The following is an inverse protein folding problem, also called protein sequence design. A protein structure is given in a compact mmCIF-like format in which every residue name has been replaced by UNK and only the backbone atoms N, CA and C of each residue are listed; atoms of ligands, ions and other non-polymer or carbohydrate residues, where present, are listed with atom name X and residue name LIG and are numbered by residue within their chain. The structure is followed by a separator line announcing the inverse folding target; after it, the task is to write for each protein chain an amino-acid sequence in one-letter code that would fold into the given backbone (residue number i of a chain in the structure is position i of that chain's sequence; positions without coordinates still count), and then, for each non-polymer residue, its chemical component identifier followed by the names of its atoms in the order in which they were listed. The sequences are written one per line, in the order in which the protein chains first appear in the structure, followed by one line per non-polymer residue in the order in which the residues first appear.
data_IF_226235643172
#
_entry.id   IF_226235643172
#
_cell.length_a   1.000
_cell.length_b   1.000
_cell.length_c   1.000
_cell.angle_alpha   90.00
_cell.angle_beta   90.00
_cell.angle_gamma   90.00
#
_symmetry.space_group_name_H-M   'P 1'
#
loop_
_entity.id
_entity.type
_entity.pdbx_description
1 polymer ?
#
# COMPACT_ATOMS: atom_id res chain seq x y z
N UNK A 1 -31.04 20.43 -13.92
CA UNK A 1 -31.89 18.94 -12.87
C UNK A 1 -30.49 17.86 -13.12
N UNK A 2 -30.04 17.62 -11.69
CA UNK A 2 -29.18 16.69 -12.27
C UNK A 2 -29.11 15.23 -12.06
N UNK A 3 -29.42 14.83 -13.04
CA UNK A 3 -29.72 13.21 -13.30
C UNK A 3 -28.79 12.63 -12.54
N UNK A 4 -30.15 11.60 -11.54
CA UNK A 4 -29.04 10.88 -10.74
C UNK A 4 -29.00 9.10 -11.84
N UNK A 5 -28.30 8.53 -11.65
CA UNK A 5 -27.71 7.43 -11.67
C UNK A 5 -28.20 6.41 -10.82
N UNK A 6 -28.84 5.41 -11.44
CA UNK A 6 -29.07 3.99 -9.73
C UNK A 6 -28.51 3.18 -10.52
N UNK A 7 -27.97 1.83 -9.36
CA UNK A 7 -27.70 0.56 -9.75
C UNK A 7 -28.58 -0.58 -9.27
N UNK A 8 -29.78 -0.52 -9.91
CA UNK A 8 -30.71 -1.55 -8.74
C UNK A 8 -30.43 -2.84 -8.89
N UNK A 9 -29.92 -3.41 -9.97
CA UNK A 9 -29.18 -4.76 -9.79
C UNK A 9 -28.18 -4.85 -9.33
N UNK A 10 -27.50 -4.19 -8.69
CA UNK A 10 -26.22 -4.11 -7.71
C UNK A 10 -25.35 -5.11 -8.34
N UNK A 11 -24.84 -4.70 -9.72
CA UNK A 11 -23.83 -5.61 -10.07
C UNK A 11 -22.24 -5.47 -9.48
N UNK A 12 -22.55 -4.28 -8.80
CA UNK A 12 -20.98 -3.51 -7.76
C UNK A 12 -20.67 -4.22 -7.03
N UNK A 13 -21.23 -5.50 -6.98
CA UNK A 13 -20.80 -6.56 -5.56
C UNK A 13 -19.84 -7.20 -5.95
N UNK A 14 -20.28 -7.79 -7.33
CA UNK A 14 -18.80 -8.28 -8.39
C UNK A 14 -17.60 -7.92 -7.82
N UNK A 15 -17.12 -6.27 -7.54
CA UNK A 15 -16.07 -6.04 -7.42
C UNK A 15 -15.39 -6.43 -6.00
N UNK A 16 -16.08 -7.41 -5.19
CA UNK A 16 -15.74 -7.43 -3.74
C UNK A 16 -16.19 -9.13 -3.57
N UNK A 17 -15.91 -9.79 -4.73
CA UNK A 17 -16.10 -11.33 -4.77
C UNK A 17 -14.89 -12.18 -5.05
N UNK A 18 -14.46 -13.03 -4.84
CA UNK A 18 -13.20 -13.82 -4.28
C UNK A 18 -13.03 -14.58 -6.08
N UNK A 19 -11.83 -14.47 -6.30
CA UNK A 19 -11.64 -14.86 -7.56
C UNK A 19 -10.21 -15.88 -7.47
N UNK A 20 -10.37 -17.16 -8.55
CA UNK A 20 -9.29 -17.80 -8.77
C UNK A 20 -8.44 -17.14 -9.82
N UNK A 21 -6.87 -17.47 -9.41
CA UNK A 21 -5.37 -17.03 -10.56
C UNK A 21 -5.43 -17.96 -11.69
N UNK A 22 -5.05 -17.73 -12.89
CA UNK A 22 -5.34 -17.63 -14.04
C UNK A 22 -3.58 -18.69 -14.45
N UNK A 23 -3.74 -20.06 -14.68
CA UNK A 23 -2.51 -21.06 -14.96
C UNK A 23 -1.75 -20.31 -16.32
N UNK A 24 -2.44 -19.44 -17.03
CA UNK A 24 -1.64 -19.43 -18.82
C UNK A 24 -1.89 -17.82 -18.34
N UNK A 25 -2.10 -16.66 -19.41
CA UNK A 25 -2.66 -15.64 -19.69
C UNK A 25 -4.10 -16.28 -21.10
N UNK A 26 -5.01 -15.29 -20.71
CA UNK A 26 -6.20 -15.85 -21.63
C UNK A 26 -6.03 -14.50 -22.57
N UNK A 27 -6.94 -14.94 -23.96
CA UNK A 27 -6.68 -14.05 -24.98
C UNK A 27 -7.98 -13.11 -24.55
N UNK A 28 -8.24 -11.35 -24.97
CA UNK A 28 -9.75 -11.06 -24.58
C UNK A 28 -9.91 -10.73 -25.94
N UNK A 29 -11.45 -10.61 -25.84
CA UNK A 29 -11.90 -10.24 -26.97
C UNK A 29 -12.27 -8.88 -27.33
N UNK A 30 -11.32 -8.34 -28.37
CA UNK A 30 -11.48 -7.02 -28.55
C UNK A 30 -12.67 -6.51 -29.50
N UNK A 31 -13.69 -5.31 -28.96
CA UNK A 31 -14.52 -4.53 -29.69
C UNK A 31 -13.60 -3.33 -29.65
N UNK A 32 -13.69 -2.54 -31.35
CA UNK A 32 -13.19 -1.27 -31.65
C UNK A 32 -11.63 -2.09 -32.42
N UNK A 33 -10.59 -0.78 -32.40
CA UNK A 33 -8.74 -0.91 -32.90
C UNK A 33 -8.66 -0.70 -32.08
N UNK A 34 -7.75 -1.30 -31.52
CA UNK A 34 -6.29 -1.27 -30.51
C UNK A 34 -5.17 0.14 -31.42
N UNK A 35 -4.89 0.72 -31.09
CA UNK A 35 -3.92 1.94 -31.46
C UNK A 35 -2.79 0.90 -31.98
N UNK A 36 -2.03 0.97 -32.94
CA UNK A 36 -0.88 0.37 -33.46
C UNK A 36 0.32 1.12 -33.03
N UNK A 37 0.58 1.86 -32.43
CA UNK A 37 1.33 3.02 -31.22
C UNK A 37 1.42 2.13 -30.07
N UNK A 38 0.47 1.31 -29.57
CA UNK A 38 -0.15 1.25 -28.11
C UNK A 38 0.87 -0.68 -28.22
N UNK A 39 1.87 -0.81 -27.36
CA UNK A 39 2.18 -1.77 -26.92
C UNK A 39 2.90 -1.53 -25.68
N UNK A 40 2.80 -2.80 -24.80
CA UNK A 40 3.29 -2.69 -23.70
C UNK A 40 2.43 -3.28 -22.60
N UNK A 41 2.70 -3.38 -21.34
CA UNK A 41 2.03 -4.77 -20.48
C UNK A 41 1.07 -3.07 -19.68
N UNK A 42 -0.15 -3.44 -19.41
CA UNK A 42 -0.27 -2.56 -17.77
C UNK A 42 -0.64 -3.69 -16.65
N UNK A 43 0.44 -3.24 -15.34
CA UNK A 43 -0.21 -4.04 -14.71
C UNK A 43 -0.82 -2.91 -13.62
N UNK A 44 -1.77 -3.99 -13.03
CA UNK A 44 -2.71 -3.29 -11.57
C UNK A 44 -2.92 -4.36 -10.40
N UNK A 45 -2.99 -3.58 -9.19
CA UNK A 45 -2.89 -4.06 -7.93
C UNK A 45 -4.78 -3.71 -7.64
N UNK A 46 -4.76 -4.94 -6.85
CA UNK A 46 -6.30 -4.89 -5.74
C UNK A 46 -6.26 -5.95 -4.68
N UNK A 47 -7.34 -6.30 -4.26
CA UNK A 47 -7.85 -7.51 -3.24
C UNK A 47 -8.26 -8.52 -4.27
N UNK A 48 -8.23 -9.51 -4.34
CA UNK A 48 -8.21 -10.58 -4.91
C UNK A 48 -9.34 -12.46 -4.09
N UNK A 49 -9.00 -11.96 -3.39
CA UNK A 49 -9.95 -13.36 -2.15
C UNK A 49 -10.48 -12.10 -1.25
N UNK A 50 -11.61 -12.58 -0.58
CA UNK A 50 -12.08 -11.91 0.38
C UNK A 50 -12.31 -12.14 1.67
N UNK A 51 -11.72 -13.81 1.64
CA UNK A 51 -12.14 -14.62 2.98
C UNK A 51 -10.97 -15.76 3.16
N UNK A 52 -10.81 -16.34 3.97
CA UNK A 52 -9.76 -17.45 4.39
C UNK A 52 -10.70 -18.29 5.30
N UNK A 53 -10.66 -19.38 5.06
CA UNK A 53 -11.13 -20.80 6.13
C UNK A 53 -12.61 -20.15 6.13
N UNK A 54 -13.23 -19.69 5.34
CA UNK A 54 -14.82 -19.58 5.52
C UNK A 54 -14.57 -18.54 6.10
N UNK A 55 -13.79 -17.43 6.82
CA UNK A 55 -14.38 -16.16 8.00
C UNK A 55 -13.61 -15.16 6.76
N UNK A 56 -14.78 -14.09 6.50
CA UNK A 56 -14.69 -12.67 6.23
C UNK A 56 -13.76 -11.99 6.42
N UNK A 57 -12.94 -11.40 5.50
CA UNK A 57 -12.28 -10.53 5.51
C UNK A 57 -12.58 -8.46 5.51
N UNK A 58 -12.95 -7.82 6.38
CA UNK A 58 -14.43 -7.00 7.02
C UNK A 58 -14.07 -5.56 5.89
N UNK A 59 -12.93 -5.43 5.68
CA UNK A 59 -12.55 -3.79 5.10
C UNK A 59 -11.60 -3.96 3.51
N UNK A 60 -12.26 -3.13 2.81
CA UNK A 60 -11.52 -3.41 1.47
C UNK A 60 -10.30 -3.34 1.19
N UNK A 61 -9.78 -2.90 2.17
CA UNK A 61 -7.94 -3.37 2.19
C UNK A 61 -7.39 -4.51 2.91
N UNK A 62 -8.32 -5.26 2.96
CA UNK A 62 -7.64 -6.33 4.05
C UNK A 62 -7.99 -7.86 2.52
N UNK A 63 -8.27 -7.78 1.69
CA UNK A 63 -8.65 -8.75 0.87
C UNK A 63 -7.27 -9.21 0.46
N UNK A 64 -6.82 -10.53 0.06
CA UNK A 64 -5.61 -10.61 -0.67
C UNK A 64 -4.88 -10.09 -1.86
N UNK A 65 -3.94 -9.39 -2.16
CA UNK A 65 -3.07 -9.32 -3.21
C UNK A 65 -2.72 -9.68 -4.37
N UNK A 66 -3.88 -9.14 -5.38
CA UNK A 66 -3.72 -10.07 -6.49
C UNK A 66 -3.57 -8.62 -7.48
N UNK A 67 -2.16 -9.39 -8.26
CA UNK A 67 -1.64 -8.70 -9.54
C UNK A 67 -2.45 -9.37 -10.98
N UNK A 68 -2.78 -7.95 -11.72
CA UNK A 68 -3.05 -8.26 -13.07
C UNK A 68 -2.23 -7.75 -14.04
N UNK A 69 -2.56 -8.52 -15.29
CA UNK A 69 -2.11 -7.99 -16.41
C UNK A 69 -3.11 -7.83 -17.21
N UNK A 70 -2.72 -6.73 -18.41
CA UNK A 70 -3.00 -6.80 -19.67
C UNK A 70 -2.17 -6.69 -20.53
N UNK A 71 -1.91 -7.28 -21.03
CA UNK A 71 -0.58 -7.38 -22.48
C UNK A 71 -1.47 -7.30 -23.77
N UNK A 72 -0.12 -5.75 -24.18
CA UNK A 72 -0.53 -5.24 -25.60
C UNK A 72 0.43 -5.75 -27.02
N UNK A 73 0.15 -6.43 -27.57
CA UNK A 73 0.86 -6.70 -28.96
C UNK A 73 0.65 -7.10 -29.93
N UNK A 74 0.89 -5.79 -31.16
CA UNK A 74 0.70 -6.21 -32.64
C UNK A 74 -1.56 -6.16 -32.68
N UNK A 75 -2.01 -5.28 -32.22
CA UNK A 75 -3.35 -5.11 -31.73
C UNK A 75 -4.05 -6.35 -31.26
N UNK A 76 -3.27 -7.43 -30.51
CA UNK A 76 -3.93 -7.86 -29.50
C UNK A 76 -3.79 -8.14 -28.19
N UNK A 77 -4.68 -8.15 -27.32
CA UNK A 77 -4.44 -8.30 -25.63
C UNK A 77 -4.76 -10.04 -25.01
N UNK A 78 -3.54 -10.01 -24.09
CA UNK A 78 -4.22 -10.82 -23.16
C UNK A 78 -4.41 -10.53 -22.07
N UNK A 79 -4.95 -11.18 -20.90
CA UNK A 79 -5.32 -10.97 -19.58
C UNK A 79 -5.13 -12.28 -18.79
N UNK A 80 -4.15 -11.63 -17.70
CA UNK A 80 -3.61 -12.82 -16.46
C UNK A 80 -3.39 -12.32 -15.14
N UNK A 81 -3.79 -13.35 -14.31
CA UNK A 81 -3.58 -12.36 -12.60
C UNK A 81 -2.69 -13.54 -11.94
N UNK A 82 -2.15 -13.60 -10.83
CA UNK A 82 -2.23 -14.19 -10.16
C UNK A 82 -1.86 -13.53 -8.48
N UNK A 83 -2.17 -14.60 -7.56
CA UNK A 83 -2.09 -13.58 -6.03
C UNK A 83 -0.37 -13.56 -5.54
N UNK A 84 -0.54 -11.78 -5.35
CA UNK A 84 1.23 -12.10 -4.53
C UNK A 84 1.17 -13.27 -3.36
N UNK A 85 2.73 -13.60 -3.02
CA UNK A 85 2.81 -14.69 -2.51
C UNK A 85 3.28 -14.05 -1.29
N UNK A 86 2.71 -13.14 -0.77
CA UNK A 86 3.32 -12.27 0.86
C UNK A 86 3.03 -13.75 2.01
N UNK A 87 3.80 -13.29 2.93
CA UNK A 87 3.82 -14.00 4.07
C UNK A 87 2.27 -14.18 4.56
N UNK A 88 1.58 -12.93 4.59
CA UNK A 88 0.43 -12.92 4.90
C UNK A 88 -0.92 -14.03 4.02
N UNK A 89 -0.19 -13.66 2.69
CA UNK A 89 -0.95 -15.18 1.97
C UNK A 89 -0.83 -16.51 1.83
N UNK A 90 0.75 -16.78 1.58
CA UNK A 90 1.15 -18.28 2.24
C UNK A 90 0.86 -18.42 3.50
N UNK A 91 0.96 -17.67 4.73
CA UNK A 91 -0.09 -18.33 6.28
C UNK A 91 -1.14 -18.40 5.52
N UNK A 92 -1.76 -17.32 5.51
CA UNK A 92 -3.31 -17.43 5.36
C UNK A 92 -3.60 -19.02 4.70
N UNK A 93 -3.23 -18.98 3.55
CA UNK A 93 -3.73 -20.56 2.20
C UNK A 93 -3.24 -21.65 3.56
N UNK A 94 -1.47 -21.70 4.05
CA UNK A 94 -1.32 -23.06 4.76
C UNK A 94 -2.10 -23.06 5.90
N UNK A 95 -2.54 -22.35 6.91
CA UNK A 95 -3.26 -22.47 8.28
C UNK A 95 -4.68 -22.50 8.15
N UNK A 96 -5.58 -21.69 6.95
CA UNK A 96 -6.63 -21.58 6.54
C UNK A 96 -6.93 -21.35 7.82
N UNK A 97 -6.84 -19.88 8.15
CA UNK A 97 -7.41 -18.93 8.72
C UNK A 97 -6.47 -17.38 8.57
N UNK A 98 -7.06 -16.01 9.28
CA UNK A 98 -5.86 -14.93 9.41
C UNK A 98 -5.30 -14.86 10.26
N UNK A 99 -4.08 -15.22 9.56
CA UNK A 99 -2.81 -15.58 10.74
C UNK A 99 -2.32 -13.61 11.13
N UNK A 100 -1.92 -12.85 10.25
CA UNK A 100 -1.74 -11.54 10.21
C UNK A 100 -2.56 -10.58 10.22
N UNK A 101 -2.66 -9.96 11.11
CA UNK A 101 -3.90 -8.41 10.29
C UNK A 101 -3.60 -7.46 9.79
N UNK A 102 -4.59 -7.55 9.04
CA UNK A 102 -4.90 -6.58 7.87
C UNK A 102 -5.35 -5.29 8.77
N UNK A 103 -5.78 -4.28 7.48
CA UNK A 103 -6.52 -3.24 7.77
C UNK A 103 -7.56 -2.81 8.80
N UNK A 104 -8.76 -3.77 8.65
CA UNK A 104 -9.69 -3.89 9.30
C UNK A 104 -10.03 -5.47 9.28
N UNK A 105 -9.11 -6.11 9.44
CA UNK A 105 -9.72 -7.46 10.21
C UNK A 105 -8.01 -7.83 11.20
N UNK A 106 -8.87 -8.18 12.32
CA UNK A 106 -7.47 -8.80 13.15
C UNK A 106 -7.56 -10.20 12.71
N UNK A 107 -6.19 -10.53 13.20
CA UNK A 107 -5.79 -12.29 13.11
C UNK A 107 -6.19 -12.26 14.64
N UNK A 108 -6.20 -13.42 14.64
CA UNK A 108 -6.70 -14.23 15.94
C UNK A 108 -5.78 -15.67 15.98
N UNK A 109 -5.89 -15.75 17.12
CA UNK A 109 -4.88 -16.69 17.68
C UNK A 109 -5.00 -18.61 17.71
N UNK A 110 -4.26 -19.30 17.14
CA UNK A 110 -4.89 -20.93 16.64
C UNK A 110 -5.49 -20.97 17.71
N UNK A 111 -6.98 -21.82 17.01
CA UNK A 111 -7.72 -22.21 18.53
C UNK A 111 -7.08 -24.02 19.13
N UNK A 112 -6.03 -24.34 17.93
CA UNK A 112 -5.48 -25.38 18.14
C UNK A 112 -4.26 -25.18 19.27
N UNK A 113 -3.51 -24.27 19.54
CA UNK A 113 -2.93 -23.87 20.64
C UNK A 113 -2.88 -23.72 22.09
N UNK A 114 -2.73 -24.54 22.99
CA UNK A 114 -2.72 -24.20 24.31
C UNK A 114 -2.10 -23.33 24.92
N UNK A 115 -2.89 -22.75 25.87
CA UNK A 115 -2.62 -21.38 26.48
C UNK A 115 -0.92 -21.09 27.00
N UNK A 116 -0.10 -21.91 27.06
CA UNK A 116 1.20 -21.65 27.08
C UNK A 116 1.68 -21.74 25.88
N UNK A 117 1.36 -22.38 24.86
CA UNK A 117 1.91 -21.80 23.07
C UNK A 117 1.11 -20.32 22.88
N UNK A 118 -0.41 -20.19 23.35
CA UNK A 118 -0.69 -18.81 22.98
C UNK A 118 0.49 -17.81 23.54
N UNK A 119 0.63 -18.34 24.71
CA UNK A 119 1.83 -16.85 25.70
C UNK A 119 3.09 -17.18 25.16
N UNK A 120 3.75 -17.69 24.35
CA UNK A 120 5.15 -17.79 23.87
C UNK A 120 5.37 -17.04 22.07
N UNK A 121 3.82 -17.12 21.90
CA UNK A 121 3.50 -16.40 20.31
C UNK A 121 3.27 -15.10 20.56
N UNK A 122 2.74 -14.59 21.90
CA UNK A 122 2.68 -13.23 21.99
C UNK A 122 4.59 -12.40 22.16
N UNK A 123 5.05 -13.26 22.56
CA UNK A 123 6.80 -12.85 22.79
C UNK A 123 7.29 -12.76 21.32
N UNK A 124 6.80 -13.49 20.19
CA UNK A 124 7.08 -12.83 18.52
C UNK A 124 6.60 -11.94 18.86
N UNK A 125 8.31 -11.10 18.11
CA UNK A 125 8.14 -9.19 17.76
C UNK A 125 6.94 -9.35 16.99
N UNK A 126 6.15 -8.39 17.12
CA UNK A 126 4.75 -7.88 15.87
C UNK A 126 5.54 -8.55 14.53
N UNK A 127 4.18 -8.02 13.86
CA UNK A 127 3.80 -8.81 12.41
C UNK A 127 3.20 -7.57 11.71
N UNK A 128 3.85 -6.95 11.28
CA UNK A 128 3.17 -6.13 10.23
C UNK A 128 3.23 -7.00 8.89
N UNK A 129 1.62 -6.25 8.08
CA UNK A 129 1.27 -7.25 6.99
C UNK A 129 2.34 -6.38 6.11
N UNK A 130 2.38 -7.72 4.99
CA UNK A 130 2.78 -7.40 3.65
C UNK A 130 2.21 -7.36 2.33
N UNK A 131 0.92 -7.53 3.00
CA UNK A 131 -0.34 -7.79 1.69
C UNK A 131 -0.30 -6.51 0.94
N UNK A 132 0.74 -6.72 -0.22
CA UNK A 132 0.76 -5.56 -0.81
C UNK A 132 0.10 -5.11 -2.39
N UNK A 133 -1.39 -5.09 -1.63
CA UNK A 133 -2.57 -5.13 -2.68
C UNK A 133 -2.82 -3.48 -3.01
N UNK A 134 -2.15 -2.71 -3.12
CA UNK A 134 -2.41 -0.87 -3.10
C UNK A 134 -1.84 -0.47 -4.59
N UNK A 135 -0.61 -0.83 -4.60
CA UNK A 135 -0.04 -0.13 -6.05
C UNK A 135 0.69 -1.20 -6.24
N UNK A 136 1.39 -0.68 -7.62
CA UNK A 136 2.88 -1.30 -8.23
C UNK A 136 3.75 -0.30 -9.12
N UNK A 137 5.00 -0.19 -8.41
CA UNK A 137 5.47 1.00 -9.37
C UNK A 137 7.44 0.39 -9.78
N UNK A 138 7.97 0.74 -10.60
CA UNK A 138 9.26 0.53 -11.21
C UNK A 138 10.50 1.43 -9.77
N UNK A 139 11.41 0.54 -8.85
CA UNK A 139 12.54 1.30 -8.61
C UNK A 139 13.98 0.70 -9.87
N UNK A 140 14.70 1.56 -9.92
CA UNK A 140 15.64 0.76 -10.99
C UNK A 140 15.01 -0.10 -12.35
N UNK A 141 15.39 -1.75 -12.02
CA UNK A 141 14.84 -2.41 -13.29
C UNK A 141 13.88 -3.16 -13.05
N UNK A 142 13.83 -3.21 -11.45
CA UNK A 142 13.08 -3.67 -10.76
C UNK A 142 11.28 -3.78 -10.70
N UNK A 143 10.39 -4.32 -10.10
CA UNK A 143 8.89 -3.78 -10.08
C UNK A 143 8.48 -4.36 -8.75
N UNK A 144 7.92 -3.54 -8.12
CA UNK A 144 7.46 -3.81 -6.24
C UNK A 144 6.26 -3.36 -5.88
N UNK A 145 5.33 -4.83 -5.97
CA UNK A 145 3.80 -4.32 -5.22
C UNK A 145 4.31 -4.06 -4.08
N UNK A 146 2.80 -2.97 -3.51
CA UNK A 146 3.36 -2.03 -2.42
C UNK A 146 1.70 -2.02 -1.65
N UNK A 147 1.80 -1.82 -0.15
CA UNK A 147 0.81 -1.48 0.65
C UNK A 147 1.05 -0.23 1.46
N UNK A 148 0.64 0.45 2.80
CA UNK A 148 1.57 1.58 3.53
C UNK A 148 2.61 0.93 4.55
N UNK A 149 2.84 0.06 4.30
CA UNK A 149 3.86 -0.71 5.50
C UNK A 149 5.23 -0.27 4.81
N UNK A 150 6.15 -0.91 5.92
CA UNK A 150 7.41 -0.83 5.41
C UNK A 150 7.74 -1.92 4.48
N UNK A 151 6.96 -3.02 4.25
CA UNK A 151 7.19 -4.48 3.45
C UNK A 151 6.53 -3.94 2.58
N UNK A 152 7.61 -4.00 1.08
CA UNK A 152 6.88 -3.78 -0.51
C UNK A 152 7.94 -5.15 -1.05
N UNK A 153 6.79 -5.65 -1.95
CA UNK A 153 7.46 -7.16 -2.42
C UNK A 153 7.60 -6.88 -4.12
N UNK A 154 8.87 -7.63 -4.25
CA UNK A 154 9.72 -7.16 -5.47
C UNK A 154 8.89 -8.55 -5.99
N UNK A 155 8.35 -8.04 -7.65
CA UNK A 155 7.79 -9.44 -8.27
C UNK A 155 8.00 -8.91 -10.05
N UNK A 156 8.02 -10.45 -10.20
CA UNK A 156 8.39 -10.36 -12.01
C UNK A 156 7.33 -9.21 -12.56
N UNK A 157 7.40 -8.55 -13.73
CA UNK A 157 6.46 -8.04 -14.30
C UNK A 157 6.07 -8.42 -15.53
N UNK A 158 6.33 -9.78 -16.07
CA UNK A 158 6.31 -10.76 -17.36
C UNK A 158 5.62 -11.72 -16.71
N UNK A 159 6.34 -12.55 -15.80
CA UNK A 159 5.26 -13.90 -14.93
C UNK A 159 4.51 -13.64 -14.02
N UNK A 160 4.77 -12.57 -13.41
CA UNK A 160 3.41 -12.18 -12.92
C UNK A 160 3.97 -12.74 -11.07
N UNK A 161 5.17 -13.63 -10.83
CA UNK A 161 6.07 -14.69 -9.77
C UNK A 161 6.23 -13.37 -8.93
N UNK A 162 6.04 -13.96 -8.00
CA UNK A 162 6.61 -13.20 -6.62
C UNK A 162 8.11 -13.55 -6.07
N UNK A 163 9.27 -12.10 -6.18
CA UNK A 163 10.51 -12.40 -6.18
C UNK A 163 11.13 -12.49 -4.79
N UNK A 164 10.70 -11.54 -4.05
CA UNK A 164 11.46 -11.20 -2.41
C UNK A 164 10.74 -9.91 -1.53
N UNK A 165 10.30 -10.48 -0.58
CA UNK A 165 10.22 -9.53 0.28
C UNK A 165 11.63 -8.79 0.90
N UNK A 166 10.80 -7.29 0.95
CA UNK A 166 12.23 -6.36 0.94
C UNK A 166 11.09 -5.82 2.06
N UNK A 167 12.26 -5.07 2.97
CA UNK A 167 11.91 -4.80 4.57
C UNK A 167 12.67 -3.15 4.46
N UNK A 168 12.00 -2.49 4.02
CA UNK A 168 12.26 -0.56 3.78
C UNK A 168 13.25 -0.34 5.07
N UNK A 169 12.99 -0.33 6.38
CA UNK A 169 13.19 -0.23 7.38
C UNK A 169 15.01 -0.78 7.71
N UNK A 170 15.36 -1.40 7.24
CA UNK A 170 16.91 -1.55 6.69
C UNK A 170 17.92 -0.73 6.18
N UNK A 171 16.76 0.03 5.51
CA UNK A 171 17.89 1.33 4.23
C UNK A 171 17.24 2.35 4.55
N UNK A 172 15.84 2.52 5.85
CA UNK A 172 15.41 3.99 5.56
C UNK A 172 15.22 3.83 7.08
N UNK A 173 15.05 5.33 7.83
CA UNK A 173 14.85 5.30 8.90
C UNK A 173 13.43 6.04 8.97
N UNK A 174 11.87 4.58 8.45
CA UNK A 174 10.70 5.01 8.57
C UNK A 174 10.16 4.02 8.70
N UNK A 175 8.52 3.90 9.62
CA UNK A 175 7.82 2.88 9.79
C UNK A 175 7.11 2.29 8.82
N UNK A 176 6.70 3.11 7.74
CA UNK A 176 5.77 2.68 6.31
C UNK A 176 6.15 3.59 5.49
N UNK A 177 5.85 3.47 4.44
CA UNK A 177 5.55 4.46 3.24
C UNK A 177 4.71 4.61 2.36
N UNK A 178 4.13 5.36 1.89
CA UNK A 178 2.93 5.16 1.06
C UNK A 178 2.99 4.44 -0.40
N UNK A 179 1.65 4.24 -0.91
CA UNK A 179 1.59 3.37 -1.81
C UNK A 179 1.65 4.28 -3.69
N UNK A 180 2.31 5.83 -2.82
CA UNK A 180 2.21 6.22 -4.14
C UNK A 180 3.16 7.61 -3.79
N UNK A 181 4.94 6.78 -4.38
CA UNK A 181 5.90 7.49 -5.06
C UNK A 181 5.55 8.29 -5.87
N UNK A 182 6.55 9.76 -6.27
CA UNK A 182 6.81 10.48 -7.48
C UNK A 182 8.03 9.89 -7.94
N UNK A 183 8.24 9.43 -9.29
CA UNK A 183 8.79 8.83 -9.81
C UNK A 183 9.49 10.14 -10.81
N UNK A 184 10.74 10.48 -10.99
CA UNK A 184 11.77 11.79 -11.42
C UNK A 184 11.67 10.79 -13.56
N UNK A 185 11.89 11.36 -14.00
CA UNK A 185 12.37 10.78 -15.58
C UNK A 185 13.27 9.86 -15.83
N UNK A 186 14.30 10.48 -14.56
CA UNK A 186 15.66 9.53 -14.53
C UNK A 186 15.72 8.14 -14.00
N UNK A 187 14.56 8.28 -13.13
CA UNK A 187 13.87 6.90 -12.25
C UNK A 187 14.46 7.16 -10.98
N UNK A 188 14.89 8.48 -10.73
CA UNK A 188 14.78 9.15 -9.23
C UNK A 188 13.37 8.27 -8.37
N UNK A 189 13.29 7.73 -7.78
CA UNK A 189 11.70 8.17 -6.88
C UNK A 189 12.05 8.13 -5.22
N UNK A 190 10.78 9.73 -5.21
CA UNK A 190 10.55 9.70 -3.90
C UNK A 190 9.34 9.07 -2.83
N UNK A 191 9.31 9.36 -1.70
CA UNK A 191 8.02 8.33 -1.05
C UNK A 191 7.95 9.40 0.28
N UNK A 192 6.97 9.46 0.93
CA UNK A 192 6.86 10.06 2.32
C UNK A 192 6.46 9.12 3.40
N UNK A 193 7.20 8.95 4.17
CA UNK A 193 6.85 7.91 5.30
C UNK A 193 6.97 8.44 7.28
N UNK A 194 6.13 7.86 7.65
CA UNK A 194 6.07 8.56 9.01
C UNK A 194 7.53 7.45 10.08
N UNK A 195 7.69 8.24 10.62
CA UNK A 195 8.88 8.13 11.18
C UNK A 195 8.88 8.79 12.94
N UNK A 196 10.06 8.05 13.58
CA UNK A 196 10.51 8.69 14.81
C UNK A 196 11.26 9.94 14.81
N UNK A 197 11.15 10.92 15.27
CA UNK A 197 11.78 12.09 15.02
C UNK A 197 12.61 12.54 16.45
N UNK A 198 13.30 13.55 16.62
CA UNK A 198 13.84 13.51 17.68
C UNK A 198 13.07 13.93 18.97
N UNK A 199 13.65 13.93 20.09
CA UNK A 199 12.77 14.20 21.31
C UNK A 199 11.45 13.28 21.46
N UNK A 200 11.40 11.77 21.12
CA UNK A 200 10.61 11.06 21.29
C UNK A 200 9.05 11.41 20.69
N UNK A 201 9.54 12.65 19.77
CA UNK A 201 8.00 12.88 18.86
C UNK A 201 8.07 12.06 16.99
N UNK A 202 6.99 12.08 16.72
CA UNK A 202 6.56 11.25 15.70
C UNK A 202 7.01 12.61 14.36
N UNK A 203 6.98 12.27 13.29
CA UNK A 203 7.86 12.93 11.89
C UNK A 203 7.45 12.02 11.19
N UNK A 204 7.56 12.96 9.57
CA UNK A 204 7.53 12.21 8.64
C UNK A 204 9.00 12.82 7.54
N UNK A 205 9.36 11.72 7.05
CA UNK A 205 10.22 11.78 6.12
C UNK A 205 10.16 11.48 4.87
N UNK A 206 10.79 12.94 4.07
CA UNK A 206 10.98 12.04 2.17
C UNK A 206 12.01 11.73 2.32
N UNK A 207 11.72 10.25 1.50
CA UNK A 207 13.01 9.58 1.17
C UNK A 207 13.41 9.58 -0.06
N UNK A 208 14.45 9.25 -0.58
CA UNK A 208 15.01 9.72 -2.04
C UNK A 208 15.72 7.94 -2.55
N UNK A 209 15.33 7.59 -3.77
CA UNK A 209 16.05 6.18 -3.84
C UNK A 209 16.51 6.70 -5.31
N UNK A 210 17.87 6.67 -5.65
CA UNK A 210 18.92 6.83 -6.78
C UNK A 210 18.25 5.81 -7.79
N UNK A 211 18.42 6.46 -8.93
CA UNK A 211 18.08 5.41 -10.41
C UNK A 211 18.99 4.01 -10.16
N UNK A 212 19.05 3.34 -10.86
CA UNK A 212 20.19 2.54 -11.05
C UNK A 212 21.48 2.97 -11.62
N UNK A 213 22.38 2.27 -11.23
CA UNK A 213 23.79 3.55 -11.38
C UNK A 213 24.81 2.89 -12.36
N UNK A 214 24.45 1.71 -13.25
CA UNK A 214 25.17 0.56 -14.04
C UNK A 214 26.44 -0.38 -12.76
N UNK A 215 26.10 -0.09 -11.52
CA UNK A 215 27.29 -0.79 -10.57
C UNK A 215 26.50 -2.35 -10.33
N UNK A 216 27.17 -2.75 -9.57
CA UNK A 216 26.39 -4.01 -8.85
C UNK A 216 25.13 -3.76 -7.94
N UNK A 217 25.27 -2.92 -7.52
CA UNK A 217 24.59 -2.24 -6.20
C UNK A 217 23.10 -2.41 -6.25
N UNK A 218 22.28 -2.93 -5.39
CA UNK A 218 20.54 -2.08 -5.76
C UNK A 218 20.57 -0.64 -5.29
N UNK A 219 19.45 0.05 -5.94
CA UNK A 219 19.41 0.98 -5.59
C UNK A 219 18.86 1.72 -4.32
N UNK A 220 18.23 0.82 -3.72
CA UNK A 220 17.61 0.67 -2.15
C UNK A 220 18.80 1.13 -1.33
N UNK A 221 19.76 -0.15 -1.15
CA UNK A 221 21.22 0.67 -0.86
C UNK A 221 21.37 1.87 -0.32
N UNK A 222 21.30 2.82 -1.98
CA UNK A 222 21.54 3.85 -1.60
C UNK A 222 20.43 4.89 -1.48
N UNK A 223 19.26 4.41 -0.43
CA UNK A 223 18.46 5.34 -0.33
C UNK A 223 18.37 6.14 0.94
N UNK A 224 18.36 7.29 1.43
CA UNK A 224 18.05 8.63 2.08
C UNK A 224 17.23 9.22 2.57
N UNK A 225 17.13 9.39 3.75
CA UNK A 225 16.47 11.06 4.02
C UNK A 225 16.73 12.07 3.13
N UNK A 226 15.48 12.86 2.65
CA UNK A 226 15.96 13.99 2.10
C UNK A 226 15.50 15.43 3.22
N UNK A 227 14.49 15.06 3.98
CA UNK A 227 13.85 16.60 4.83
C UNK A 227 13.28 15.36 5.52
N UNK A 228 13.08 15.87 6.56
CA UNK A 228 11.84 15.47 7.79
C UNK A 228 11.25 16.76 8.30
N UNK A 229 10.01 16.68 8.27
CA UNK A 229 8.80 17.01 8.91
C UNK A 229 8.20 17.03 10.25
N UNK A 230 8.13 17.86 10.83
CA UNK A 230 7.42 17.69 12.30
C UNK A 230 5.70 17.37 12.27
N UNK A 231 5.20 16.48 12.81
CA UNK A 231 4.04 16.06 13.55
C UNK A 231 3.72 17.47 14.00
N UNK A 232 2.43 17.63 13.81
CA UNK A 232 1.21 18.71 14.68
C UNK A 232 1.31 18.02 16.06
N UNK A 233 0.99 16.73 16.47
CA UNK A 233 0.42 16.01 17.62
C UNK A 233 2.24 15.08 18.07
N UNK A 234 2.46 15.26 18.77
CA UNK A 234 4.19 14.25 19.29
C UNK A 234 4.17 12.95 19.29
N UNK A 235 2.94 12.25 19.73
CA UNK A 235 2.63 10.94 19.39
C UNK A 235 1.56 10.32 18.66
N UNK A 236 0.88 11.06 17.63
CA UNK A 236 -0.29 10.88 16.74
C UNK A 236 0.19 11.70 14.90
N UNK A 237 0.30 10.84 14.63
CA UNK A 237 0.92 11.12 12.97
C UNK A 237 -0.70 10.91 12.34
N UNK A 238 -0.53 11.78 11.47
CA UNK A 238 -1.78 11.77 10.55
C UNK A 238 -1.62 10.69 9.64
N UNK A 239 -2.22 10.57 9.37
CA UNK A 239 -2.48 9.12 8.31
C UNK A 239 -2.22 9.79 6.61
N UNK A 240 -1.26 9.32 5.85
CA UNK A 240 -0.76 10.06 4.73
C UNK A 240 -1.16 9.43 3.75
N UNK A 241 -1.84 9.07 2.63
CA UNK A 241 -1.76 8.50 1.46
C UNK A 241 -1.02 9.21 0.23
N UNK A 242 -0.68 10.52 0.07
CA UNK A 242 0.18 10.85 -1.15
C UNK A 242 1.14 11.91 -0.28
N UNK A 243 1.50 13.11 -1.21
CA UNK A 243 2.27 13.97 -1.37
C UNK A 243 2.40 14.66 -2.73
N UNK A 244 2.47 15.68 -2.62
CA UNK A 244 3.07 16.43 -3.89
C UNK A 244 3.95 16.56 -4.35
N UNK A 245 4.74 16.90 -5.43
CA UNK A 245 6.35 17.06 -5.48
C UNK A 245 6.21 17.89 -7.34
N UNK A 246 7.08 18.97 -7.04
CA UNK A 246 7.30 19.91 -8.12
C UNK A 246 9.14 20.13 -8.34
N UNK A 247 9.71 20.06 -9.09
CA UNK A 247 11.00 20.30 -9.57
C UNK A 247 11.61 21.14 -8.06
N UNK A 248 11.19 22.01 -7.58
CA UNK A 248 11.79 22.73 -6.53
C UNK A 248 11.25 22.87 -4.87
N UNK A 249 9.65 21.88 -5.06
CA UNK A 249 9.00 21.72 -3.57
C UNK A 249 8.29 20.25 -3.49
N UNK A 250 8.64 19.99 -2.02
CA UNK A 250 7.80 18.61 -1.80
C UNK A 250 6.30 19.33 -0.52
N UNK A 251 5.34 19.12 -0.93
CA UNK A 251 3.78 19.80 -0.72
C UNK A 251 3.59 18.43 0.10
N UNK A 252 3.75 18.50 1.48
CA UNK A 252 2.88 17.35 2.81
C UNK A 252 1.39 18.36 3.23
N UNK A 253 0.68 17.58 3.11
CA UNK A 253 -0.73 18.18 3.55
C UNK A 253 -1.10 16.94 4.87
N UNK A 254 -0.54 17.75 6.37
CA UNK A 254 -1.34 17.04 7.33
C UNK A 254 -2.47 17.36 7.59
N UNK A 255 -3.33 16.03 7.57
CA UNK A 255 -4.90 15.83 7.56
C UNK A 255 -5.00 15.58 9.12
N UNK A 256 -6.43 16.36 9.52
CA UNK A 256 -6.87 15.81 10.95
C UNK A 256 -7.28 14.34 11.33
N UNK A 257 -7.28 13.14 10.36
CA UNK A 257 -7.23 12.06 10.47
C UNK A 257 -5.79 11.11 11.10
N UNK A 258 -5.85 11.31 12.52
CA UNK A 258 -4.66 10.41 13.48
C UNK A 258 -4.19 9.28 14.00
N UNK A 259 -3.43 8.86 13.66
CA UNK A 259 -2.83 7.20 14.27
C UNK A 259 -2.80 7.64 15.69
N UNK A 260 -3.33 6.80 16.44
CA UNK A 260 -2.80 6.83 18.18
C UNK A 260 -2.25 5.90 18.23
N UNK A 261 -0.85 6.31 18.22
CA UNK A 261 0.69 5.21 18.91
C UNK A 261 0.13 4.34 19.83
N UNK A 262 -0.41 4.96 21.05
CA UNK A 262 -0.90 4.13 22.09
C UNK A 262 -1.29 3.27 21.51
N UNK A 263 -3.02 3.25 21.66
CA UNK A 263 -3.99 2.64 20.90
C UNK A 263 -3.33 0.72 20.20
N UNK A 264 -2.47 1.84 18.90
CA UNK A 264 -1.62 0.99 18.41
C UNK A 264 -0.27 -0.19 19.24
N UNK A 265 0.21 0.42 20.22
CA UNK A 265 0.91 -0.34 20.73
C UNK A 265 0.49 -1.46 22.81
N UNK A 266 -0.86 -0.64 22.43
CA UNK A 266 -1.62 -1.33 23.86
C UNK A 266 -2.81 -2.46 22.72
N UNK A 267 -3.02 -2.30 21.59
CA UNK A 267 -3.65 -3.35 21.32
C UNK A 267 -3.19 -4.08 20.46
N UNK A 268 -1.91 -4.23 19.99
CA UNK A 268 -1.10 -5.99 20.41
C UNK A 268 -0.51 -6.24 21.54
N UNK A 269 -0.52 -5.92 22.42
CA UNK A 269 -0.60 -6.72 23.88
C UNK A 269 -1.66 -7.13 24.70
N UNK A 270 -2.73 -6.66 24.34
CA UNK A 270 -4.07 -7.19 24.64
C UNK A 270 -4.83 -7.34 24.46
N UNK A 271 -5.32 -6.56 23.19
CA UNK A 271 -6.36 -6.65 22.35
C UNK A 271 -6.37 -7.06 20.97
N UNK A 272 -7.27 -7.68 20.34
CA UNK A 272 -7.64 -8.37 19.48
C UNK A 272 -7.85 -7.10 18.17
N UNK A 273 -7.17 -5.94 18.29
CA UNK A 273 -7.27 -4.90 17.19
C UNK A 273 -6.94 -5.03 15.91
N UNK A 274 -7.00 -4.13 14.92
CA UNK A 274 -7.13 -3.86 13.65
C UNK A 274 -6.40 -2.48 13.80
N UNK A 275 -5.45 -2.15 12.76
CA UNK A 275 -4.74 -0.90 12.13
C UNK A 275 -6.12 0.43 12.11
N UNK A 276 -7.47 -0.29 11.77
CA UNK A 276 -8.31 0.98 11.36
C UNK A 276 -8.86 0.88 12.89
N UNK A 277 -8.41 0.72 13.96
CA UNK A 277 -9.52 0.76 15.35
C UNK A 277 -7.99 2.06 15.97
N UNK A 278 -6.75 1.83 15.82
CA UNK A 278 -5.97 3.18 15.93
C UNK A 278 -6.46 4.46 15.67
N UNK A 279 -6.79 4.46 14.24
CA UNK A 279 -7.23 5.92 13.67
C UNK A 279 -8.53 7.04 14.43
N UNK A 280 -8.20 7.95 14.61
CA UNK A 280 -9.10 8.98 15.20
C UNK A 280 -9.42 10.01 14.58
N UNK A 281 -9.99 10.94 14.67
CA UNK A 281 -9.78 12.79 14.31
C UNK A 281 -9.37 14.01 14.95
N UNK A 282 -8.84 14.31 15.02
CA UNK A 282 -8.77 16.02 15.87
C UNK A 282 -9.78 16.59 14.92
N UNK A 283 -10.67 16.88 15.97
CA UNK A 283 -11.44 17.80 15.44
C UNK A 283 -11.41 19.76 15.52
N UNK A 284 -10.14 19.65 16.35
CA UNK A 284 -9.95 20.92 16.28
C UNK A 284 -8.67 21.34 15.20
N UNK A 285 -7.37 20.88 14.87
CA UNK A 285 -7.28 20.93 13.40
C UNK A 285 -7.70 20.87 12.49
N UNK A 286 -7.16 22.09 11.88
CA UNK A 286 -7.74 22.77 10.53
C UNK A 286 -7.91 24.41 11.05
N UNK A 287 -7.90 25.09 11.79
CA UNK A 287 -8.59 26.30 11.60
C UNK A 287 -6.93 27.15 12.20
N UNK A 288 -6.56 27.76 11.72
CA UNK A 288 -5.73 28.54 11.36
C UNK A 288 -4.54 29.26 10.19
N UNK A 289 -3.66 29.82 10.31
CA UNK A 289 -3.21 30.41 9.09
C UNK A 289 -1.75 29.53 8.92
N UNK A 290 -2.58 29.19 7.18
CA UNK A 290 -2.16 28.29 6.26
C UNK A 290 -3.00 26.96 6.79
N UNK A 291 -3.73 27.01 7.24
CA UNK A 291 -5.03 25.52 7.46
C UNK A 291 -5.96 26.12 6.59
N UNK A 292 -6.81 25.08 5.85
CA UNK A 292 -8.02 24.83 5.28
C UNK A 292 -9.35 23.78 6.50
N UNK A 293 -10.61 24.21 6.45
CA UNK A 293 -11.73 23.70 7.16
C UNK A 293 -11.01 22.13 6.62
N UNK A 294 -11.61 20.71 7.80
CA UNK A 294 -11.47 19.68 7.72
C UNK A 294 -11.66 18.96 6.70
N UNK A 295 -10.86 18.29 6.01
CA UNK A 295 -10.87 17.28 5.37
C UNK A 295 -9.80 16.71 4.85
N UNK A 296 -10.44 14.93 3.98
CA UNK A 296 -9.80 13.96 4.42
C UNK A 296 -9.07 13.73 2.89
N UNK A 297 -7.62 13.57 2.64
CA UNK A 297 -6.89 13.96 1.59
C UNK A 297 -6.35 12.25 1.63
N UNK A 298 -6.64 11.94 0.02
CA UNK A 298 -5.96 10.85 -0.39
C UNK A 298 -5.06 10.68 -1.38
N UNK A 299 -5.76 11.63 -2.48
CA UNK A 299 -4.77 11.86 -4.00
C UNK A 299 -4.31 12.88 -4.08
N UNK A 300 -3.01 13.61 -3.81
CA UNK A 300 -2.57 14.83 -4.65
C UNK A 300 -2.51 14.40 -6.26
N UNK A 301 -3.13 15.86 -6.78
CA UNK A 301 -2.97 15.56 -8.28
C UNK A 301 -1.95 16.87 -8.53
N UNK A 302 -0.45 16.41 -8.95
CA UNK A 302 0.27 17.54 -8.94
C UNK A 302 0.13 17.56 -10.98
N UNK A 303 -0.44 18.06 -11.81
CA UNK A 303 -0.13 18.58 -12.68
C UNK A 303 1.04 19.28 -13.34
N UNK A 304 1.63 18.76 -13.82
CA UNK A 304 3.27 19.27 -14.27
C UNK A 304 2.89 20.53 -15.48
N UNK A 305 1.57 20.68 -15.87
CA UNK A 305 1.38 21.28 -16.95
C UNK A 305 0.54 22.68 -16.60
N UNK A 306 0.04 22.82 -15.45
CA UNK A 306 -0.41 24.32 -15.61
C UNK A 306 -0.70 24.54 -13.89
N UNK A 307 0.64 25.17 -13.03
CA UNK A 307 0.65 26.39 -12.25
C UNK A 307 0.10 27.78 -12.96
N UNK A 308 -1.07 27.96 -13.17
CA UNK A 308 -1.28 29.43 -13.16
C UNK A 308 -0.02 30.36 -13.08
N UNK A 309 0.42 31.05 -14.61
CA UNK A 309 0.84 32.32 -14.41
C UNK A 309 0.10 33.47 -13.85
#
# INVERSE_FOLDING_TARGET
MVSRVEHPAAGYKKIFETVEELNEPIPATITGVIPSWLGGSLLRMGPGQFEVGGEPLNHLFDGQALIHKFDLKNGEVTYYRRFVRTDAYVRAMTENRVVITEFGTAAYPDPCKNIFSRFFTYFKGIEVTDNCLVNIYPIGEDFYAVTETNYITKVDPDSLETLKKVDLCKYLSVNGVTAHPHTEADGTVYNIGNCFGKNMSLAYNIVKIPPAQGDESEPLEKSKVVVQIPSSERLKPSYIHSFGMTDNYFVFVEQPVKINLLKFLSAWSIRGASYMDCFESNDSMGVGWGCTGPLLFLHINTNNNRIFK
#
